data_IF_449992027769
#
_entry.id   IF_449992027769
#
_cell.length_a   1.000
_cell.length_b   1.000
_cell.length_c   1.000
_cell.angle_alpha   90.00
_cell.angle_beta   90.00
_cell.angle_gamma   90.00
#
_symmetry.space_group_name_H-M   'P 1'
#
loop_
_entity.id
_entity.type
_entity.pdbx_description
1 polymer ?
#
# COMPACT_ATOMS: atom_id res chain seq x y z
N UNK A 1 3.04 19.12 35.40
CA UNK A 1 1.94 18.06 35.27
C UNK A 1 2.17 16.87 34.52
N UNK A 2 2.19 15.95 35.49
CA UNK A 2 2.34 14.23 35.11
C UNK A 2 0.44 14.33 34.76
N UNK A 3 0.74 14.42 33.12
CA UNK A 3 -0.32 13.57 32.31
C UNK A 3 -0.93 12.30 32.83
N UNK A 4 -1.82 12.18 34.31
CA UNK A 4 -2.68 10.77 34.05
C UNK A 4 -3.69 10.81 32.89
N UNK A 5 -3.24 9.75 32.37
CA UNK A 5 -4.48 9.34 31.35
C UNK A 5 -5.00 8.51 31.98
N UNK A 6 -6.08 9.39 32.74
CA UNK A 6 -7.46 8.45 33.16
C UNK A 6 -8.24 7.55 32.48
N UNK A 7 -8.00 6.53 32.69
CA UNK A 7 -9.21 5.34 31.71
C UNK A 7 -8.16 4.93 29.67
N UNK A 8 -7.51 4.36 30.45
CA UNK A 8 -6.24 4.13 29.43
C UNK A 8 -6.54 2.82 29.30
N UNK A 9 -6.80 1.82 27.98
CA UNK A 9 -6.87 0.36 27.46
C UNK A 9 -5.50 -0.02 26.82
N UNK A 10 -4.94 -0.84 27.67
CA UNK A 10 -3.78 -1.72 27.23
C UNK A 10 -4.47 -2.89 26.47
N UNK A 11 -3.94 -3.06 25.06
CA UNK A 11 -4.41 -3.95 23.59
C UNK A 11 -3.35 -4.37 23.27
N UNK A 12 -2.74 -5.77 23.00
CA UNK A 12 -1.40 -6.30 22.29
C UNK A 12 -1.43 -5.79 20.87
N UNK A 13 -0.16 -5.62 20.49
CA UNK A 13 0.56 -4.54 19.41
C UNK A 13 0.23 -5.47 18.66
N UNK A 14 0.12 -6.62 18.25
CA UNK A 14 -0.65 -7.30 17.18
C UNK A 14 -2.01 -6.97 16.74
N UNK A 15 -2.76 -6.80 17.31
CA UNK A 15 -4.22 -6.00 17.22
C UNK A 15 -4.43 -4.77 16.63
N UNK A 16 -2.77 -4.05 16.56
CA UNK A 16 -3.18 -2.82 16.24
C UNK A 16 -2.25 -2.37 14.42
N UNK A 17 -3.25 -2.50 13.82
CA UNK A 17 -3.26 -2.18 12.55
C UNK A 17 -2.71 -0.74 12.29
N UNK A 18 -2.21 -0.20 11.33
CA UNK A 18 -2.01 0.73 10.52
C UNK A 18 -1.94 0.97 8.68
N UNK A 19 -2.91 1.64 8.12
CA UNK A 19 -3.03 1.82 6.80
C UNK A 19 -2.63 3.39 6.57
N UNK A 20 -2.10 3.72 5.57
CA UNK A 20 -1.80 4.99 5.24
C UNK A 20 -1.62 6.35 6.70
N UNK A 21 -0.86 5.91 7.44
CA UNK A 21 -0.85 6.18 8.65
C UNK A 21 -1.87 6.01 9.84
N UNK A 22 -3.11 6.06 9.05
CA UNK A 22 -4.18 5.82 10.32
C UNK A 22 -3.91 4.26 10.98
N UNK A 23 -4.20 4.88 12.30
CA UNK A 23 -4.30 3.79 13.21
C UNK A 23 -5.57 3.10 13.72
N UNK A 24 -6.20 1.41 13.61
CA UNK A 24 -7.16 1.26 13.75
C UNK A 24 -7.18 -0.46 14.17
N UNK A 25 -8.04 -0.92 14.98
CA UNK A 25 -8.42 -1.85 15.53
C UNK A 25 -9.66 -2.75 14.44
N UNK A 26 -9.48 -4.60 15.07
CA UNK A 26 -10.97 -5.02 14.50
C UNK A 26 -11.47 -5.07 15.62
N UNK A 27 -12.32 -4.45 16.13
CA UNK A 27 -13.44 -4.80 17.35
C UNK A 27 -14.60 -5.81 16.86
N UNK A 28 -14.76 -6.81 17.72
CA UNK A 28 -15.89 -7.71 17.68
C UNK A 28 -17.20 -7.05 17.93
N UNK A 29 -17.89 -6.66 17.16
CA UNK A 29 -19.49 -6.32 17.20
C UNK A 29 -20.30 -7.67 16.63
N UNK A 30 -21.25 -8.33 17.60
CA UNK A 30 -21.74 -9.66 17.50
C UNK A 30 -21.00 -10.62 16.50
N UNK A 31 -21.34 -10.43 15.60
CA UNK A 31 -20.63 -12.06 14.66
C UNK A 31 -19.77 -11.52 13.79
N UNK A 32 -19.29 -10.32 13.64
CA UNK A 32 -18.54 -9.55 12.83
C UNK A 32 -17.08 -8.75 13.60
N UNK A 33 -16.19 -8.46 12.59
CA UNK A 33 -15.28 -7.81 12.91
C UNK A 33 -15.05 -6.33 12.21
N UNK A 34 -14.86 -5.51 12.89
CA UNK A 34 -15.82 -4.09 12.50
C UNK A 34 -14.44 -2.90 12.37
N UNK A 35 -13.71 -2.00 11.63
CA UNK A 35 -12.82 -1.40 11.54
C UNK A 35 -13.09 -0.05 12.49
N UNK A 36 -12.59 0.21 13.52
CA UNK A 36 -12.56 0.80 14.34
C UNK A 36 -11.49 1.80 14.45
N UNK A 37 -10.93 2.98 14.56
CA UNK A 37 -10.33 3.90 13.96
C UNK A 37 -9.68 4.22 16.22
N UNK A 38 -8.61 4.32 16.05
CA UNK A 38 -8.44 4.23 18.10
C UNK A 38 -6.95 5.24 17.36
N UNK A 39 -7.01 6.12 18.74
CA UNK A 39 -5.65 6.79 18.86
C UNK A 39 -4.71 5.94 20.15
N UNK A 40 -3.38 6.46 19.74
CA UNK A 40 -2.42 5.25 20.90
C UNK A 40 -1.30 6.48 21.84
N UNK A 41 -1.17 5.93 22.96
CA UNK A 41 -0.10 6.84 23.35
C UNK A 41 1.50 5.85 23.60
N UNK A 42 1.45 5.38 24.53
CA UNK A 42 3.20 4.47 24.87
C UNK A 42 2.85 3.15 23.98
N UNK A 43 3.87 2.68 23.30
CA UNK A 43 4.19 1.50 23.16
C UNK A 43 4.96 0.68 23.60
N UNK A 44 5.44 -0.57 23.95
CA UNK A 44 6.15 -1.55 24.53
C UNK A 44 6.11 -2.78 23.29
N UNK A 45 6.92 -3.67 23.31
CA UNK A 45 6.91 -5.14 22.32
C UNK A 45 5.81 -5.80 22.65
N UNK A 46 5.01 -5.76 23.51
CA UNK A 46 4.19 -6.69 23.88
C UNK A 46 2.54 -5.56 23.71
N UNK A 47 2.18 -4.50 23.79
CA UNK A 47 1.15 -4.28 24.16
C UNK A 47 1.25 -2.63 23.51
N UNK A 48 0.35 -1.85 23.18
CA UNK A 48 -0.06 -0.36 23.23
C UNK A 48 -1.32 0.12 23.90
N UNK A 49 -0.64 1.64 24.13
CA UNK A 49 -1.85 1.94 24.93
C UNK A 49 -3.04 2.68 24.05
N UNK A 50 -4.24 2.65 24.40
CA UNK A 50 -4.99 2.86 23.49
C UNK A 50 -5.93 4.52 24.30
N UNK A 51 -5.22 5.45 23.80
CA UNK A 51 -6.11 6.55 24.99
C UNK A 51 -7.19 6.59 24.20
N UNK A 52 -8.09 6.70 22.88
CA UNK A 52 -9.55 6.66 22.93
C UNK A 52 -9.58 5.54 21.89
N UNK A 53 -10.97 5.44 21.49
CA UNK A 53 -11.50 4.62 20.51
C UNK A 53 -11.67 3.37 20.60
N UNK A 54 -11.65 2.86 22.47
CA UNK A 54 -12.40 1.66 22.90
C UNK A 54 -12.52 1.74 24.10
N UNK A 55 -12.95 0.93 24.65
CA UNK A 55 -13.93 0.56 26.36
C UNK A 55 -13.17 -0.67 26.80
N UNK A 56 -13.11 -0.70 27.95
CA UNK A 56 -13.18 -2.34 28.65
C UNK A 56 -13.98 -2.91 28.40
N UNK A 57 -13.44 -3.79 28.43
CA UNK A 57 -13.90 -5.16 28.33
C UNK A 57 -14.23 -5.60 26.60
N UNK A 58 -14.01 -4.93 25.71
CA UNK A 58 -14.18 -5.31 24.15
C UNK A 58 -13.01 -6.05 23.70
N UNK A 59 -13.54 -6.86 22.86
CA UNK A 59 -12.50 -7.82 22.00
C UNK A 59 -12.26 -7.29 20.77
N UNK A 60 -10.53 -7.24 20.80
CA UNK A 60 -10.47 -7.36 19.63
C UNK A 60 -9.31 -7.97 18.86
N UNK A 61 -9.68 -8.60 17.43
CA UNK A 61 -8.78 -9.48 16.67
C UNK A 61 -7.35 -9.19 16.57
N UNK A 62 -6.66 -9.70 16.75
CA UNK A 62 -4.88 -10.23 16.29
C UNK A 62 -4.54 -10.21 15.04
N UNK A 63 -5.46 -10.58 14.40
CA UNK A 63 -4.82 -10.72 12.78
C UNK A 63 -6.40 -9.87 11.57
N UNK A 64 -5.52 -9.64 10.45
CA UNK A 64 -6.87 -9.01 9.78
C UNK A 64 -7.98 -9.86 9.60
N UNK A 65 -9.08 -9.86 9.52
CA UNK A 65 -10.43 -11.10 9.49
C UNK A 65 -10.44 -11.15 7.79
N UNK A 66 -10.96 -12.56 8.24
CA UNK A 66 -11.17 -13.15 6.55
C UNK A 66 -11.89 -12.13 5.92
N UNK A 67 -12.98 -11.54 6.18
CA UNK A 67 -13.98 -10.84 5.63
C UNK A 67 -13.12 -9.57 4.96
N UNK A 68 -11.97 -8.79 5.26
CA UNK A 68 -11.83 -8.11 4.76
C UNK A 68 -9.98 -8.25 3.82
N UNK A 69 -9.75 -8.93 4.28
CA UNK A 69 -9.07 -9.88 3.04
C UNK A 69 -9.31 -10.13 1.31
N UNK A 70 -11.00 -10.45 1.70
CA UNK A 70 -11.80 -10.68 0.65
C UNK A 70 -12.04 -9.36 -0.48
N UNK A 71 -12.50 -8.03 0.68
CA UNK A 71 -12.22 -6.71 -0.19
C UNK A 71 -11.37 -6.11 -0.44
N UNK A 72 -10.02 -6.25 -0.24
CA UNK A 72 -8.83 -5.67 -1.37
C UNK A 72 -8.64 -6.71 -2.25
N UNK A 73 -8.89 -7.95 -2.38
CA UNK A 73 -8.75 -8.95 -3.66
C UNK A 73 -9.73 -8.35 -4.23
N UNK A 74 -10.96 -7.94 -4.20
CA UNK A 74 -12.28 -7.78 -4.82
C UNK A 74 -11.71 -6.46 -5.20
N UNK A 75 -11.44 -5.16 -4.86
CA UNK A 75 -10.65 -3.69 -4.93
C UNK A 75 -9.95 -4.00 -6.14
N UNK A 76 -9.10 -4.90 -5.69
CA UNK A 76 -7.72 -5.11 -6.95
C UNK A 76 -8.20 -5.69 -8.45
N UNK A 77 -9.14 -7.07 -7.79
CA UNK A 77 -9.87 -6.94 -9.12
C UNK A 77 -10.66 -6.35 -9.90
N UNK A 78 -11.35 -4.96 -9.16
CA UNK A 78 -12.24 -3.96 -10.06
C UNK A 78 -11.88 -3.18 -11.00
N UNK A 79 -10.05 -2.56 -10.18
CA UNK A 79 -9.42 -1.96 -10.48
C UNK A 79 -8.76 -2.68 -11.65
N UNK A 80 -8.09 -3.89 -11.98
CA UNK A 80 -8.11 -4.31 -13.18
C UNK A 80 -8.41 -4.47 -14.14
N UNK A 81 -10.47 -4.58 -13.80
CA UNK A 81 -11.12 -4.70 -15.21
C UNK A 81 -11.48 -2.86 -15.53
N UNK A 82 -11.64 -2.01 -14.59
CA UNK A 82 -11.82 -0.81 -15.09
C UNK A 82 -10.37 -0.20 -16.06
N UNK A 83 -9.34 -0.93 -16.01
CA UNK A 83 -8.41 -0.91 -17.13
C UNK A 83 -8.59 -1.09 -18.59
N UNK A 84 -9.98 -1.94 -18.80
CA UNK A 84 -9.69 -2.05 -20.42
C UNK A 84 -10.85 -0.79 -20.86
N UNK A 85 -10.38 0.03 -21.42
CA UNK A 85 -11.52 1.06 -22.16
C UNK A 85 -10.84 2.54 -22.30
N UNK A 86 -10.59 1.72 -23.56
CA UNK A 86 -9.73 2.85 -24.21
C UNK A 86 -11.18 3.21 -25.73
N UNK A 87 -11.41 4.78 -25.40
CA UNK A 87 -12.09 4.40 -26.69
C UNK A 87 -11.32 5.29 -27.70
N UNK A 88 -11.24 4.47 -29.10
CA UNK A 88 -10.37 5.51 -29.69
C UNK A 88 -10.89 5.32 -31.76
N UNK A 89 -11.21 6.46 -32.26
CA UNK A 89 -11.46 6.66 -33.65
C UNK A 89 -12.40 5.68 -34.59
N UNK A 90 -13.51 6.40 -34.64
CA UNK A 90 -14.49 6.29 -36.02
C UNK A 90 -13.51 7.45 -36.93
N UNK A 91 -12.44 6.99 -37.94
CA UNK A 91 -12.00 7.69 -38.82
C UNK A 91 -11.66 6.66 -40.30
N UNK A 92 -12.90 6.91 -41.22
CA UNK A 92 -12.86 6.35 -42.54
C UNK A 92 -11.64 7.25 -43.19
N UNK A 93 -10.82 6.65 -44.43
CA UNK A 93 -10.08 7.27 -45.27
C UNK A 93 -9.77 5.69 -46.01
N UNK A 94 -9.72 6.22 -47.64
CA UNK A 94 -9.83 5.56 -48.61
C UNK A 94 -8.35 5.53 -49.18
N UNK A 95 -7.37 5.29 -50.08
CA UNK A 95 -6.27 5.16 -50.70
C UNK A 95 -5.01 4.44 -50.15
N UNK A 96 -4.44 3.90 -50.92
CA UNK A 96 -3.85 3.41 -52.28
C UNK A 96 -2.58 2.80 -52.60
N UNK A 97 -2.55 2.48 -53.77
CA UNK A 97 -1.39 1.53 -53.96
C UNK A 97 0.33 1.43 -53.85
N UNK A 98 0.80 1.02 -53.13
CA UNK A 98 2.61 1.28 -53.43
C UNK A 98 2.86 0.16 -53.25
N UNK A 99 3.68 -1.16 -53.71
CA UNK A 99 4.99 -1.81 -53.90
C UNK A 99 5.98 -1.62 -53.01
N UNK A 100 5.99 -3.13 -52.61
CA UNK A 100 6.93 -3.15 -51.23
C UNK A 100 8.66 -3.99 -52.21
N UNK A 101 9.19 -3.05 -53.08
CA UNK A 101 10.46 -3.60 -53.21
C UNK A 101 11.87 -3.60 -52.31
N UNK A 102 12.18 -4.76 -52.22
CA UNK A 102 13.66 -5.19 -52.40
C UNK A 102 14.20 -4.71 -51.33
N UNK A 103 15.51 -5.68 -50.14
CA UNK A 103 16.83 -5.73 -50.46
C UNK A 103 17.62 -4.72 -49.34
N UNK A 104 17.80 -5.46 -48.12
CA UNK A 104 19.23 -5.15 -47.67
C UNK A 104 19.85 -3.88 -46.69
N UNK A 105 20.37 -3.72 -45.63
CA UNK A 105 21.42 -5.01 -44.84
C UNK A 105 22.25 -3.97 -44.62
N UNK A 106 23.14 -4.35 -43.79
CA UNK A 106 24.23 -4.13 -43.16
C UNK A 106 24.51 -2.89 -41.85
N UNK A 107 25.11 -3.39 -40.80
CA UNK A 107 26.53 -3.15 -40.11
C UNK A 107 26.68 -2.40 -38.90
N UNK A 108 26.80 -2.53 -37.97
CA UNK A 108 27.42 -1.98 -36.93
C UNK A 108 28.25 -0.36 -36.14
N UNK A 109 28.32 -0.70 -35.51
CA UNK A 109 28.81 0.56 -34.33
C UNK A 109 28.28 1.01 -33.24
N UNK A 110 28.18 1.21 -32.12
CA UNK A 110 29.89 1.33 -32.00
C UNK A 110 29.27 1.85 -29.68
N UNK A 111 30.38 1.37 -29.12
CA UNK A 111 30.51 1.31 -27.47
C UNK A 111 30.34 3.24 -27.34
N UNK A 112 30.36 3.65 -26.23
CA UNK A 112 31.26 4.20 -25.34
C UNK A 112 31.56 3.78 -23.88
N UNK A 113 32.43 3.50 -23.36
CA UNK A 113 32.74 3.32 -21.71
C UNK A 113 32.75 5.08 -20.85
N UNK A 114 32.97 4.39 -20.02
CA UNK A 114 33.67 4.93 -18.76
C UNK A 114 34.07 4.04 -17.56
N UNK A 115 35.52 4.60 -17.11
CA UNK A 115 36.86 4.10 -15.94
C UNK A 115 35.55 5.15 -14.81
N UNK A 116 35.10 4.66 -13.85
CA UNK A 116 36.97 4.61 -12.82
C UNK A 116 36.98 5.45 -11.80
N UNK A 117 36.63 5.62 -10.49
CA UNK A 117 36.70 6.78 -9.52
C UNK A 117 36.51 6.66 -8.49
N UNK A 118 36.98 6.11 -7.44
CA UNK A 118 36.84 5.89 -5.93
C UNK A 118 36.64 7.73 -5.18
N UNK A 119 35.87 7.36 -4.47
CA UNK A 119 35.13 8.88 -3.48
C UNK A 119 35.38 8.21 -2.21
N UNK A 120 36.51 8.45 -1.09
CA UNK A 120 36.21 8.63 0.16
C UNK A 120 35.14 8.86 0.93
N UNK A 121 34.72 8.85 1.84
CA UNK A 121 33.69 9.26 2.38
C UNK A 121 33.78 10.24 3.50
N UNK A 122 33.30 11.14 4.35
CA UNK A 122 33.82 12.38 5.11
C UNK A 122 33.34 11.66 6.42
N UNK A 123 34.56 12.01 7.32
CA UNK A 123 34.47 12.17 9.07
C UNK A 123 33.95 13.29 9.53
N UNK A 124 32.68 13.19 10.28
CA UNK A 124 31.97 14.22 10.76
C UNK A 124 32.51 14.64 12.35
N UNK A 125 31.73 15.71 12.47
CA UNK A 125 32.62 16.59 13.66
C UNK A 125 31.77 15.71 15.21
#
# INVERSE_FOLDING_TARGET
PLQSADNVIAVPLAAVFTEQGDRFVYLKQDDKFVRTPIHIGVTDYDYAEVTKGLQGGEVVSLITPLEELGKVQQAFGAAAKAGKGAPGGKGGGKGGDGKDGAKGGGAKGGAPGTSGGERKGPSNP
#
